data_IF_551700394559
#
_entry.id   IF_551700394559
#
_cell.length_a   1.000
_cell.length_b   1.000
_cell.length_c   1.000
_cell.angle_alpha   90.00
_cell.angle_beta   90.00
_cell.angle_gamma   90.00
#
_symmetry.space_group_name_H-M   'P 1'
#
loop_
_entity.id
_entity.type
_entity.pdbx_description
1 polymer ?
#
# COMPACT_ATOMS: atom_id res chain seq x y z
N UNK A 1 -7.16 -6.82 34.48
CA UNK A 1 -7.56 -7.52 33.28
C UNK A 1 -6.13 -7.19 32.92
N UNK A 2 -5.64 -8.83 32.71
CA UNK A 2 -4.17 -9.54 32.28
C UNK A 2 -4.17 -9.69 30.73
N UNK A 3 -3.63 -8.74 29.88
CA UNK A 3 -3.09 -8.72 28.44
C UNK A 3 -2.43 -10.49 28.66
N UNK A 4 -3.11 -11.61 27.87
CA UNK A 4 -2.39 -12.89 27.34
C UNK A 4 -1.83 -12.75 26.00
N UNK A 5 -0.64 -13.24 26.52
CA UNK A 5 0.43 -13.14 25.09
C UNK A 5 -0.12 -13.83 23.69
N UNK A 6 -0.51 -13.49 22.54
CA UNK A 6 -0.80 -13.92 21.65
C UNK A 6 -0.01 -15.23 21.24
N UNK A 7 0.97 -15.11 21.21
CA UNK A 7 1.98 -16.44 20.95
C UNK A 7 1.66 -17.99 21.78
N UNK A 8 1.44 -17.46 22.88
CA UNK A 8 0.60 -18.50 23.65
C UNK A 8 -0.35 -19.25 23.32
N UNK A 9 -1.33 -18.87 22.21
CA UNK A 9 -2.61 -18.83 21.78
C UNK A 9 -2.37 -19.94 20.67
N UNK A 10 -0.94 -19.65 19.79
CA UNK A 10 -1.20 -20.14 18.34
C UNK A 10 -0.94 -21.57 18.78
N UNK A 11 -1.87 -22.71 17.64
CA UNK A 11 -1.93 -24.39 17.24
C UNK A 11 -0.52 -23.94 16.43
N UNK A 12 -0.01 -24.90 16.08
CA UNK A 12 0.75 -25.04 14.79
C UNK A 12 0.85 -25.22 13.36
N UNK A 13 -0.72 -25.23 13.51
CA UNK A 13 -1.69 -24.82 12.12
C UNK A 13 -1.78 -23.03 12.31
N UNK A 14 -1.75 -22.63 13.25
CA UNK A 14 -1.95 -20.82 12.83
C UNK A 14 -0.49 -20.44 12.42
N UNK A 15 0.95 -21.19 13.56
CA UNK A 15 1.83 -20.74 13.48
C UNK A 15 2.43 -21.06 11.95
N UNK A 16 1.76 -22.19 10.83
CA UNK A 16 2.11 -22.22 9.72
C UNK A 16 1.53 -20.98 8.93
N UNK A 17 0.08 -20.60 9.31
CA UNK A 17 -0.39 -19.63 8.48
C UNK A 17 0.53 -17.83 9.04
N UNK A 18 0.58 -17.96 9.85
CA UNK A 18 1.34 -16.80 10.31
C UNK A 18 2.79 -16.73 9.79
N UNK A 19 3.39 -17.61 9.41
CA UNK A 19 4.51 -17.27 8.96
C UNK A 19 4.57 -17.44 7.12
N UNK A 20 3.30 -17.63 6.82
CA UNK A 20 2.93 -18.01 4.90
C UNK A 20 2.79 -16.49 4.80
N UNK A 21 1.93 -16.12 6.07
CA UNK A 21 1.27 -14.39 5.43
C UNK A 21 2.82 -13.37 6.21
N UNK A 22 3.79 -14.12 6.87
CA UNK A 22 4.68 -13.05 6.78
C UNK A 22 5.82 -12.72 5.98
N UNK A 23 5.76 -13.89 5.70
CA UNK A 23 6.46 -14.22 4.00
C UNK A 23 6.16 -13.23 2.94
N UNK A 24 4.60 -13.23 2.73
CA UNK A 24 4.02 -12.58 1.64
C UNK A 24 4.31 -10.83 1.87
N UNK A 25 3.89 -10.47 3.37
CA UNK A 25 3.80 -9.16 4.03
C UNK A 25 5.41 -8.70 3.81
N UNK A 26 6.71 -9.29 3.99
CA UNK A 26 8.34 -8.92 3.98
C UNK A 26 8.46 -8.82 2.06
N UNK A 27 7.96 -9.88 1.40
CA UNK A 27 8.02 -9.33 -0.44
C UNK A 27 7.42 -8.59 -0.31
N UNK A 28 5.93 -8.30 0.01
CA UNK A 28 5.21 -6.77 -0.32
C UNK A 28 6.20 -5.13 0.53
N UNK A 29 7.13 -5.79 1.47
CA UNK A 29 8.00 -4.36 1.86
C UNK A 29 9.14 -4.40 0.96
N UNK A 30 9.72 -5.47 0.28
CA UNK A 30 10.82 -5.47 -0.54
C UNK A 30 10.76 -5.24 -1.66
N UNK A 31 9.61 -5.01 -2.38
CA UNK A 31 9.22 -4.22 -3.64
C UNK A 31 8.25 -3.25 -3.31
N UNK A 32 7.84 -2.55 -2.39
CA UNK A 32 7.30 -1.39 -1.88
C UNK A 32 7.81 -0.37 -1.20
N UNK A 33 8.73 0.12 -1.75
CA UNK A 33 9.86 1.26 -1.15
C UNK A 33 9.11 3.14 -1.20
N UNK A 34 8.04 2.91 -1.89
CA UNK A 34 8.08 4.61 -2.31
C UNK A 34 6.51 4.46 -2.85
N UNK A 35 5.65 5.39 -2.24
CA UNK A 35 3.84 5.19 -2.45
C UNK A 35 3.35 5.24 -3.68
N UNK A 36 4.02 5.06 -5.20
CA UNK A 36 3.92 4.18 -6.28
C UNK A 36 4.64 2.72 -6.47
N UNK A 37 5.42 2.62 -5.97
CA UNK A 37 5.99 1.33 -6.10
C UNK A 37 4.33 0.64 -5.11
N UNK A 38 3.89 0.98 -4.37
CA UNK A 38 3.13 0.35 -3.06
C UNK A 38 1.85 0.48 -3.75
N UNK A 39 1.37 1.50 -4.57
CA UNK A 39 -0.20 1.34 -5.19
C UNK A 39 0.18 0.34 -6.38
N UNK A 40 1.25 0.56 -7.39
CA UNK A 40 1.35 -0.51 -8.54
C UNK A 40 1.10 -1.95 -7.96
N UNK A 41 2.03 -2.55 -7.15
CA UNK A 41 1.99 -3.45 -6.66
C UNK A 41 0.24 -4.33 -5.97
N UNK A 42 -0.10 -2.67 -5.55
CA UNK A 42 -1.14 -3.39 -4.65
C UNK A 42 -2.78 -3.44 -5.97
N UNK A 43 -2.48 -2.55 -7.09
CA UNK A 43 -3.33 -2.53 -8.14
C UNK A 43 -3.45 -4.08 -8.74
N UNK A 44 -1.74 -4.49 -8.80
CA UNK A 44 -1.95 -5.53 -10.15
C UNK A 44 -2.53 -6.88 -8.75
N UNK A 45 -2.17 -6.76 -7.49
CA UNK A 45 -2.73 -7.75 -6.51
C UNK A 45 -4.53 -8.01 -6.43
N UNK A 46 -4.96 -6.44 -7.04
CA UNK A 46 -6.38 -6.31 -6.73
C UNK A 46 -7.08 -6.93 -8.04
N UNK A 47 -5.93 -6.64 -8.82
CA UNK A 47 -6.59 -7.40 -10.44
C UNK A 47 -6.74 -8.68 -10.72
N UNK A 48 -5.15 -9.47 -9.68
CA UNK A 48 -5.56 -11.00 -10.32
C UNK A 48 -6.57 -11.80 -8.29
N UNK A 49 -7.45 -10.47 -7.70
CA UNK A 49 -8.32 -10.60 -6.63
C UNK A 49 -9.86 -10.33 -7.78
N UNK A 50 -9.78 -9.91 -9.02
CA UNK A 50 -10.87 -9.86 -10.26
C UNK A 50 -11.49 -8.32 -9.61
N UNK A 51 -10.68 -7.84 -8.78
CA UNK A 51 -10.89 -6.12 -8.92
C UNK A 51 -10.77 -5.64 -10.47
N UNK A 52 -11.62 -4.32 -10.64
CA UNK A 52 -11.64 -3.91 -11.48
C UNK A 52 -11.32 -2.46 -11.28
N UNK A 53 -10.75 -1.25 -12.16
CA UNK A 53 -10.79 -0.30 -11.80
C UNK A 53 -12.49 0.24 -12.66
N UNK A 54 -12.77 1.43 -11.04
CA UNK A 54 -14.01 2.05 -11.45
C UNK A 54 -13.98 3.09 -12.38
N UNK A 55 -13.15 3.55 -12.30
CA UNK A 55 -13.51 4.50 -13.81
C UNK A 55 -13.67 3.76 -15.09
N UNK A 56 -13.32 2.70 -15.78
CA UNK A 56 -13.72 1.53 -16.36
C UNK A 56 -15.05 1.17 -16.48
N UNK A 57 -15.22 1.07 -15.16
CA UNK A 57 -16.85 0.68 -14.93
C UNK A 57 -17.56 1.44 -14.71
N UNK A 58 -17.64 3.14 -14.26
CA UNK A 58 -18.04 4.08 -14.99
C UNK A 58 -18.28 4.70 -16.74
N UNK A 59 -16.76 4.51 -16.70
CA UNK A 59 -16.67 4.79 -18.37
C UNK A 59 -17.82 3.67 -19.55
N UNK A 60 -18.31 2.57 -19.25
CA UNK A 60 -19.05 1.63 -19.74
C UNK A 60 -20.55 1.79 -19.40
N UNK A 61 -20.56 2.49 -18.16
CA UNK A 61 -21.77 2.65 -17.75
C UNK A 61 -22.54 1.86 -16.87
N UNK A 62 -21.46 0.64 -16.03
CA UNK A 62 -21.84 -0.74 -16.00
C UNK A 62 -22.50 -0.47 -14.12
N UNK A 63 -23.36 -0.88 -13.79
CA UNK A 63 -24.05 -0.73 -12.28
C UNK A 63 -23.07 -1.85 -11.45
N UNK A 64 -22.78 -1.32 -10.77
CA UNK A 64 -22.31 -2.44 -9.50
C UNK A 64 -23.49 -3.05 -8.26
N UNK A 65 -23.21 -4.21 -8.18
CA UNK A 65 -24.04 -5.41 -7.23
C UNK A 65 -23.12 -5.53 -6.31
N UNK A 66 -24.21 -6.43 -5.55
CA UNK A 66 -23.44 -6.97 -3.86
C UNK A 66 -22.38 -7.83 -4.48
N UNK A 67 -21.19 -7.63 -4.09
CA UNK A 67 -20.16 -8.59 -3.99
C UNK A 67 -18.63 -8.29 -5.42
N UNK A 68 -19.48 -7.09 -6.05
CA UNK A 68 -18.69 -6.75 -6.93
C UNK A 68 -17.04 -5.76 -5.80
N UNK A 69 -15.74 -6.12 -6.57
CA UNK A 69 -14.61 -5.81 -6.06
C UNK A 69 -14.50 -4.44 -7.52
N UNK A 70 -13.97 -3.18 -6.97
CA UNK A 70 -13.46 -2.21 -7.90
C UNK A 70 -12.06 -1.39 -6.77
N UNK A 71 -11.54 -0.77 -7.56
CA UNK A 71 -10.70 -0.26 -7.48
C UNK A 71 -10.47 1.24 -8.26
N UNK A 72 -10.01 2.54 -6.56
CA UNK A 72 -9.60 3.75 -7.69
C UNK A 72 -8.36 4.10 -7.60
N UNK A 73 -7.06 4.11 -7.90
CA UNK A 73 -6.26 4.91 -8.08
C UNK A 73 -6.45 6.18 -8.46
N UNK A 74 -5.64 7.11 -7.73
CA UNK A 74 -5.16 8.19 -7.69
C UNK A 74 -3.80 8.91 -7.79
N UNK A 75 -3.66 8.79 -9.10
CA UNK A 75 -2.26 9.75 -9.56
C UNK A 75 -1.10 8.58 -9.56
N UNK A 76 -1.25 7.50 -9.35
CA UNK A 76 -0.52 6.40 -8.82
C UNK A 76 0.41 6.47 -7.32
N UNK A 77 -0.11 7.39 -6.59
CA UNK A 77 0.05 7.96 -5.18
C UNK A 77 -1.11 7.54 -3.79
N UNK A 78 -1.82 7.30 -4.58
CA UNK A 78 -3.09 6.37 -3.44
C UNK A 78 -4.07 5.74 -3.76
N UNK A 79 -4.35 5.08 -3.52
CA UNK A 79 -5.38 3.83 -3.70
C UNK A 79 -6.63 3.96 -2.88
N UNK A 80 -8.20 3.16 -3.19
CA UNK A 80 -9.14 2.92 -3.05
C UNK A 80 -9.63 1.67 -3.05
N UNK A 81 -9.34 0.33 -2.38
CA UNK A 81 -10.51 -0.80 -2.47
C UNK A 81 -11.89 -0.79 -1.88
N UNK A 82 -13.13 -1.08 -2.67
CA UNK A 82 -14.22 -1.58 -2.64
C UNK A 82 -14.76 -3.13 -2.68
N UNK A 83 -15.44 -3.23 -1.82
CA UNK A 83 -15.87 -4.58 -1.80
C UNK A 83 -17.52 -4.34 -1.81
N UNK A 84 -18.26 -4.65 -2.24
CA UNK A 84 -19.74 -3.57 -2.60
C UNK A 84 -20.88 -4.59 -1.62
N UNK A 85 -21.23 -4.10 -0.72
CA UNK A 85 -22.02 -4.85 0.27
C UNK A 85 -24.03 -5.04 -0.08
N UNK A 86 -24.49 -6.07 0.36
CA UNK A 86 -25.65 -5.94 -0.03
C UNK A 86 -26.58 -4.86 0.50
N UNK A 87 -26.49 -4.03 1.46
CA UNK A 87 -26.90 -2.84 2.06
C UNK A 87 -26.65 -1.84 1.30
N UNK A 88 -27.87 -1.07 0.95
CA UNK A 88 -27.64 0.48 0.28
C UNK A 88 -26.44 1.20 0.94
N UNK A 89 -25.50 2.22 0.25
CA UNK A 89 -24.77 2.60 0.56
C UNK A 89 -24.58 4.02 1.60
N UNK A 90 -25.93 3.99 1.80
CA UNK A 90 -26.23 5.02 2.54
C UNK A 90 -26.73 4.83 3.87
N UNK A 91 -25.95 3.38 4.28
CA UNK A 91 -26.74 2.95 5.71
C UNK A 91 -25.14 3.02 6.24
N UNK A 92 -23.69 3.08 5.55
CA UNK A 92 -22.62 3.32 5.91
C UNK A 92 -21.60 2.48 5.32
N UNK A 93 -20.34 2.53 5.75
CA UNK A 93 -19.04 2.16 4.50
C UNK A 93 -18.60 1.25 6.31
N UNK A 94 -17.76 0.33 5.93
CA UNK A 94 -17.11 -0.06 6.91
C UNK A 94 -15.09 0.08 6.56
N UNK A 95 -14.50 1.22 7.08
CA UNK A 95 -13.24 1.57 6.14
C UNK A 95 -12.35 1.63 7.32
N UNK A 96 -11.37 0.59 6.38
CA UNK A 96 -9.57 0.42 7.05
C UNK A 96 -8.66 1.59 5.82
N UNK A 97 -8.32 2.44 6.77
CA UNK A 97 -7.60 3.56 6.31
C UNK A 97 -6.00 2.86 7.04
N UNK A 98 -5.10 3.19 6.16
CA UNK A 98 -3.64 3.40 6.14
C UNK A 98 -2.60 4.16 5.09
N UNK A 99 -1.40 4.56 5.41
CA UNK A 99 -0.79 5.58 5.06
C UNK A 99 -0.06 4.89 4.37
N UNK A 100 0.74 4.54 2.72
CA UNK A 100 1.72 3.86 2.26
C UNK A 100 2.95 4.39 1.59
N UNK A 101 3.09 6.07 2.18
CA UNK A 101 4.25 6.91 2.12
C UNK A 101 5.09 6.60 3.24
N UNK A 102 6.39 6.42 2.96
CA UNK A 102 7.40 6.28 4.45
C UNK A 102 8.55 7.69 4.30
N UNK A 103 9.40 7.86 5.14
CA UNK A 103 10.72 8.95 4.88
C UNK A 103 11.71 8.17 4.23
N UNK A 104 12.18 9.14 3.73
CA UNK A 104 12.78 8.92 2.16
C UNK A 104 13.91 10.00 2.39
N UNK A 105 15.16 9.85 1.54
CA UNK A 105 15.72 10.80 0.43
C UNK A 105 15.67 10.98 -1.09
N UNK A 106 15.05 12.10 -1.49
CA UNK A 106 14.49 12.61 -2.75
C UNK A 106 15.99 13.75 -3.47
N UNK A 107 15.88 13.57 -4.74
CA UNK A 107 16.70 14.44 -5.04
C UNK A 107 16.20 15.85 -5.18
N UNK A 108 17.07 17.46 -5.13
CA UNK A 108 16.39 18.39 -5.30
C UNK A 108 16.05 18.74 -7.11
N UNK A 109 15.75 19.63 -7.28
CA UNK A 109 14.88 19.89 -8.35
C UNK A 109 15.95 20.10 -9.77
N UNK A 110 17.28 20.49 -8.79
CA UNK A 110 18.35 20.90 -9.42
C UNK A 110 20.08 19.59 -9.08
N UNK A 111 19.61 18.26 -9.02
CA UNK A 111 20.25 18.08 -8.39
C UNK A 111 22.20 17.77 -8.10
N UNK A 112 22.52 17.38 -9.80
CA UNK A 112 23.33 17.00 -10.19
C UNK A 112 24.84 18.03 -9.98
N UNK A 113 25.66 18.59 -9.35
CA UNK A 113 27.11 19.04 -9.01
C UNK A 113 28.05 18.35 -9.10
N UNK A 114 28.98 18.44 -9.31
CA UNK A 114 30.56 18.58 -8.63
C UNK A 114 31.42 19.00 -7.31
N UNK A 115 31.76 18.08 -6.83
CA UNK A 115 32.50 18.70 -5.61
C UNK A 115 34.07 17.75 -5.61
N UNK A 116 35.07 18.28 -5.64
CA UNK A 116 36.30 17.76 -5.16
C UNK A 116 36.51 16.61 -6.11
N UNK A 117 36.72 16.60 -7.74
CA UNK A 117 36.47 15.79 -8.60
C UNK A 117 35.27 14.68 -8.40
N UNK A 118 34.29 14.69 -7.49
CA UNK A 118 33.22 14.01 -7.50
C UNK A 118 32.12 14.45 -8.07
N UNK A 119 31.37 13.63 -8.89
CA UNK A 119 29.55 14.27 -9.15
C UNK A 119 28.99 13.69 -7.95
N UNK A 120 27.86 14.43 -7.48
CA UNK A 120 27.14 14.50 -6.47
C UNK A 120 25.47 14.67 -7.11
N UNK A 121 24.71 14.13 -6.32
CA UNK A 121 23.52 14.69 -6.02
C UNK A 121 22.77 14.88 -5.03
N UNK A 122 22.64 16.28 -5.00
CA UNK A 122 21.96 16.97 -3.78
C UNK A 122 20.19 16.56 -3.64
N UNK A 123 20.60 16.43 -2.19
CA UNK A 123 19.30 16.38 -1.59
C UNK A 123 18.25 16.74 -0.67
N UNK A 124 16.74 16.25 -0.30
CA UNK A 124 16.24 16.86 0.16
C UNK A 124 15.50 15.62 0.94
N UNK A 125 15.29 15.09 2.24
CA UNK A 125 14.39 14.40 2.58
C UNK A 125 12.63 14.85 3.22
N UNK A 126 11.98 13.65 3.11
CA UNK A 126 10.71 13.77 2.87
C UNK A 126 10.57 12.93 4.48
N UNK A 127 9.49 13.74 5.38
CA UNK A 127 9.71 12.64 6.77
C UNK A 127 10.31 12.97 7.82
N UNK A 128 10.85 12.05 8.36
CA UNK A 128 11.08 12.26 9.79
C UNK A 128 12.08 11.61 9.52
N UNK A 129 13.95 11.54 9.09
CA UNK A 129 14.39 10.46 9.03
C UNK A 129 15.38 11.20 10.09
N UNK A 130 15.90 9.86 10.64
CA UNK A 130 17.55 10.23 11.59
C UNK A 130 18.59 9.89 10.65
N UNK A 131 19.12 11.34 10.71
CA UNK A 131 19.74 11.48 9.23
C UNK A 131 21.36 10.73 9.66
N UNK A 132 22.00 10.44 10.91
CA UNK A 132 23.11 9.85 10.92
C UNK A 132 23.26 8.12 10.85
N UNK A 133 21.79 7.73 10.87
CA UNK A 133 21.72 5.91 9.88
C UNK A 133 21.59 5.90 8.27
N UNK A 134 21.37 7.17 7.50
CA UNK A 134 21.40 6.85 6.13
C UNK A 134 23.28 7.65 5.83
#
# INVERSE_FOLDING_TARGET
>A
MERKNAWKTYSEEDISKLNAISAEYLKFLDNGKTERECVAQTVEMAKAKGYRDLNTVIANGEKLNPGDCVYSDFMGKALMLFKIGKQPICKGLNIVGAHIDSPRIDLKQNPLYEDTDFAYLDTHYYGGIKKYQW
#
